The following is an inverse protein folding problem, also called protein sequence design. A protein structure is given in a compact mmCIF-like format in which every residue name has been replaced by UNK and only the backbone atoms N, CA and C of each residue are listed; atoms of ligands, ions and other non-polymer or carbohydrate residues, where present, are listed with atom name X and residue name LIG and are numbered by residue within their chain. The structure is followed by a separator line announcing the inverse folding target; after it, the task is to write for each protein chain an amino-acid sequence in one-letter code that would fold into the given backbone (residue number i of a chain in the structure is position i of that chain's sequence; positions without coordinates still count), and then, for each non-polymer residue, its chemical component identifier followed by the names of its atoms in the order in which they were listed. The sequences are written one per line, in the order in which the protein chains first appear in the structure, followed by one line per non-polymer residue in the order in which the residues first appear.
data_IF_833034126196
#
_entry.id   IF_833034126196
#
_cell.length_a   1.000
_cell.length_b   1.000
_cell.length_c   1.000
_cell.angle_alpha   90.00
_cell.angle_beta   90.00
_cell.angle_gamma   90.00
#
_symmetry.space_group_name_H-M   'P 1'
#
loop_
_entity.id
_entity.type
_entity.pdbx_description
1 polymer ?
#
# COMPACT_ATOMS: atom_id res chain seq x y z
N UNK A 1 -8.54 -7.86 4.54
CA UNK A 1 -7.60 -7.68 3.38
C UNK A 1 -8.02 -7.35 2.06
N UNK A 2 -7.79 -6.43 1.63
CA UNK A 2 -8.18 -5.51 0.42
C UNK A 2 -8.63 -6.31 -0.68
N UNK A 3 -9.80 -7.09 -0.91
CA UNK A 3 -10.28 -8.02 -1.94
C UNK A 3 -9.18 -7.55 -3.36
N UNK A 4 -8.37 -8.51 -4.54
CA UNK A 4 -8.02 -7.92 -5.14
C UNK A 4 -9.01 -7.37 -6.65
N UNK A 5 -9.91 -8.01 -6.64
CA UNK A 5 -11.24 -7.95 -7.78
C UNK A 5 -11.34 -5.96 -7.23
N UNK A 6 -11.24 -5.56 -5.68
CA UNK A 6 -11.98 -4.36 -5.86
C UNK A 6 -11.03 -2.97 -6.89
N UNK A 7 -9.50 -3.55 -5.91
CA UNK A 7 -8.47 -2.68 -6.68
C UNK A 7 -8.51 -2.88 -8.06
N UNK A 8 -8.69 -3.52 -8.70
CA UNK A 8 -8.74 -3.59 -10.06
C UNK A 8 -9.97 -3.05 -10.94
N UNK A 9 -11.15 -2.65 -9.93
CA UNK A 9 -11.71 -1.42 -10.51
C UNK A 9 -11.33 0.05 -10.15
N UNK A 10 -10.24 0.31 -9.63
CA UNK A 10 -9.69 1.45 -9.36
C UNK A 10 -9.30 2.53 -10.62
N UNK A 11 -9.69 3.51 -10.85
CA UNK A 11 -9.24 4.39 -12.19
C UNK A 11 -7.61 4.28 -12.11
N UNK A 12 -6.50 4.17 -13.03
CA UNK A 12 -5.39 4.62 -12.74
C UNK A 12 -4.86 5.70 -12.12
N UNK A 13 -5.71 6.94 -11.88
CA UNK A 13 -5.68 8.12 -11.39
C UNK A 13 -5.54 7.66 -9.72
N UNK A 14 -6.85 6.91 -9.38
CA UNK A 14 -6.97 6.81 -7.98
C UNK A 14 -5.87 5.66 -7.41
N UNK A 15 -5.63 5.00 -8.81
CA UNK A 15 -3.74 3.86 -7.79
C UNK A 15 -2.86 4.72 -7.65
N UNK A 16 -2.81 5.86 -8.52
CA UNK A 16 -1.59 6.74 -7.94
C UNK A 16 -1.79 7.30 -6.75
N UNK A 17 -3.18 8.09 -6.36
CA UNK A 17 -3.18 8.44 -5.45
C UNK A 17 -3.26 7.64 -4.30
N UNK A 18 -3.82 6.66 -4.11
CA UNK A 18 -3.75 5.32 -3.04
C UNK A 18 -2.23 4.92 -2.73
N UNK A 19 -0.81 4.65 -4.00
CA UNK A 19 0.01 4.58 -3.82
C UNK A 19 1.08 5.12 -2.90
N UNK A 20 0.21 6.83 -3.03
CA UNK A 20 1.01 7.83 -2.62
C UNK A 20 0.88 8.19 -0.88
N UNK A 21 -0.34 7.50 -0.62
CA UNK A 21 -1.15 7.41 0.31
C UNK A 21 -0.56 5.95 1.42
N UNK A 22 -0.60 5.12 0.69
CA UNK A 22 0.64 3.80 1.49
C UNK A 22 2.11 3.86 1.55
N UNK A 23 2.76 4.78 0.51
CA UNK A 23 3.99 5.05 0.61
C UNK A 23 4.45 6.17 2.47
N UNK A 24 3.58 7.08 2.25
CA UNK A 24 3.45 7.97 3.24
C UNK A 24 3.03 6.93 4.53
N UNK A 25 2.30 5.95 4.27
CA UNK A 25 1.97 5.20 6.13
C UNK A 25 3.07 4.00 6.15
N UNK A 26 3.77 3.64 4.75
CA UNK A 26 5.08 2.49 4.83
C UNK A 26 5.89 3.30 5.60
N UNK A 27 6.13 5.04 5.52
CA UNK A 27 7.39 5.21 6.15
C UNK A 27 6.80 5.73 7.37
N UNK A 28 6.07 6.16 7.98
CA UNK A 28 5.47 6.15 9.74
C UNK A 28 5.37 4.86 9.61
N UNK A 29 4.70 3.80 9.09
CA UNK A 29 5.44 2.40 9.66
C UNK A 29 6.88 1.96 10.13
N UNK A 30 7.63 2.50 9.10
CA UNK A 30 9.04 2.26 9.32
C UNK A 30 9.52 3.35 10.86
N UNK A 31 9.07 4.07 10.77
CA UNK A 31 9.93 5.03 12.12
C UNK A 31 9.07 3.76 13.20
N UNK A 32 7.71 3.86 12.93
CA UNK A 32 7.00 3.25 14.68
C UNK A 32 7.90 1.67 14.81
N UNK A 33 7.73 0.95 13.93
CA UNK A 33 9.02 -0.11 13.48
C UNK A 33 10.23 -0.15 14.29
N UNK A 34 10.96 0.88 14.05
CA UNK A 34 11.91 1.57 14.53
C UNK A 34 11.93 1.77 16.37
N UNK A 35 11.11 2.42 16.75
CA UNK A 35 11.53 2.83 17.82
C UNK A 35 10.60 1.20 18.57
N UNK A 36 10.30 0.40 18.22
CA UNK A 36 10.01 -0.98 19.00
C UNK A 36 8.67 -0.64 18.74
N UNK A 37 7.76 -0.32 17.93
CA UNK A 37 6.53 -0.67 18.09
C UNK A 37 6.18 -1.85 16.76
N UNK A 38 5.06 -2.23 17.67
CA UNK A 38 4.63 -3.75 16.45
C UNK A 38 3.85 -2.86 15.67
N UNK A 39 4.13 -2.97 14.23
CA UNK A 39 3.63 -2.93 13.00
C UNK A 39 3.49 -3.38 11.98
N UNK A 40 2.22 -3.39 11.27
CA UNK A 40 1.85 -4.28 9.89
C UNK A 40 2.67 -3.92 8.59
N UNK A 41 3.82 -4.03 8.61
CA UNK A 41 4.67 -3.33 7.74
C UNK A 41 4.58 -4.16 6.66
N UNK A 42 4.85 -5.55 6.60
CA UNK A 42 4.50 -6.42 5.98
C UNK A 42 2.96 -6.23 5.02
N UNK A 43 2.00 -6.34 5.69
CA UNK A 43 0.53 -5.95 4.88
C UNK A 43 0.63 -4.77 3.71
N UNK A 44 1.32 -3.44 4.55
CA UNK A 44 1.34 -2.38 3.38
C UNK A 44 1.94 -2.76 2.50
N UNK A 45 3.47 -3.38 2.35
CA UNK A 45 4.01 -3.79 1.52
C UNK A 45 3.52 -4.63 0.18
N UNK A 46 2.70 -5.72 0.50
CA UNK A 46 1.97 -6.30 0.03
C UNK A 46 0.88 -5.54 -0.80
N UNK A 47 0.30 -4.55 -0.16
CA UNK A 47 -0.75 -3.99 -0.95
C UNK A 47 -0.09 -2.81 -1.39
N UNK A 48 0.88 -2.49 -1.45
CA UNK A 48 1.58 -1.33 -2.25
C UNK A 48 1.85 -2.57 -4.09
N UNK A 49 2.48 -3.66 -3.93
CA UNK A 49 2.76 -4.21 -4.16
C UNK A 49 1.42 -5.14 -5.66
N UNK A 50 0.30 -5.30 -4.92
CA UNK A 50 -1.08 -5.45 -6.03
C UNK A 50 -1.50 -4.22 -7.06
N UNK A 51 -0.60 -2.63 -6.35
CA UNK A 51 -1.56 -1.82 -6.62
C UNK A 51 -0.56 -1.35 -7.94
N UNK A 52 0.93 -1.81 -7.73
CA UNK A 52 1.59 -1.57 -8.75
C UNK A 52 1.47 -2.22 -9.97
N UNK A 53 1.10 -4.07 -9.50
CA UNK A 53 1.21 -4.83 -10.78
C UNK A 53 -0.27 -4.13 -11.37
N UNK A 54 -1.23 -3.87 -10.50
CA UNK A 54 -2.58 -3.37 -11.49
C UNK A 54 -2.37 -1.63 -11.89
N UNK A 55 -1.12 -0.93 -12.12
CA UNK A 55 -1.06 -0.05 -12.61
C UNK A 55 -0.06 -0.42 -14.34
N UNK A 56 0.14 -1.40 -14.03
CA UNK A 56 1.46 -1.74 -15.15
C UNK A 56 0.62 -2.48 -16.10
N UNK A 57 -0.25 -3.44 -15.57
CA UNK A 57 -1.08 -4.04 -16.30
C UNK A 57 -2.25 -2.80 -17.32
#
# INVERSE_FOLDING_TARGET
MVKFKELSKLQKKDIDKKLDELRLDLVKARVTASKGGKVKIKEIKQTIARLLMLRKS
#
